data_IF_242778311051
#
_entry.id   IF_242778311051
#
_cell.length_a   1.000
_cell.length_b   1.000
_cell.length_c   1.000
_cell.angle_alpha   90.00
_cell.angle_beta   90.00
_cell.angle_gamma   90.00
#
_symmetry.space_group_name_H-M   'P 1'
#
loop_
_entity.id
_entity.type
_entity.pdbx_description
1 polymer ?
#
# COMPACT_ATOMS: atom_id res chain seq x y z
N UNK A 1 41.02 -16.08 -11.98
CA UNK A 1 40.02 -14.76 -12.17
C UNK A 1 39.71 -14.36 -11.15
N UNK A 2 39.70 -12.97 -10.70
CA UNK A 2 39.03 -12.49 -9.02
C UNK A 2 37.25 -12.60 -9.52
N UNK A 3 36.92 -13.30 -8.53
CA UNK A 3 35.53 -13.41 -8.26
C UNK A 3 35.04 -12.34 -8.23
N UNK A 4 34.05 -11.39 -8.42
CA UNK A 4 33.82 -10.35 -8.14
C UNK A 4 32.89 -9.69 -6.92
N UNK A 5 33.56 -9.19 -6.32
CA UNK A 5 32.77 -9.02 -5.36
C UNK A 5 31.31 -9.15 -4.73
N UNK A 6 30.19 -9.99 -4.46
CA UNK A 6 29.05 -10.43 -4.28
C UNK A 6 28.59 -8.30 -4.21
N UNK A 7 27.63 -8.03 -5.27
CA UNK A 7 26.78 -7.39 -5.29
C UNK A 7 25.79 -7.34 -4.25
N UNK A 8 25.75 -6.45 -3.32
CA UNK A 8 24.36 -6.43 -2.31
C UNK A 8 23.48 -5.53 -2.88
N UNK A 9 22.04 -5.69 -2.74
CA UNK A 9 20.76 -4.89 -3.06
C UNK A 9 20.28 -4.51 -1.78
N UNK A 10 19.99 -3.06 -1.51
CA UNK A 10 19.62 -3.00 -0.35
C UNK A 10 18.30 -1.83 -0.80
N UNK A 11 17.29 -1.40 -0.06
CA UNK A 11 16.14 -1.12 0.30
C UNK A 11 16.11 0.06 1.74
N UNK A 12 16.59 1.15 1.21
CA UNK A 12 16.47 2.17 2.68
C UNK A 12 15.19 3.28 2.18
N UNK A 13 14.63 3.67 3.85
CA UNK A 13 13.46 3.85 3.51
C UNK A 13 13.21 3.73 5.15
N UNK A 14 11.37 3.94 4.90
CA UNK A 14 10.68 4.77 4.25
C UNK A 14 11.16 6.21 4.50
N UNK A 15 10.97 7.18 3.48
CA UNK A 15 11.47 8.61 3.71
C UNK A 15 9.87 9.32 3.27
N UNK A 16 9.63 10.12 4.18
CA UNK A 16 8.50 10.91 4.16
C UNK A 16 7.83 11.66 2.73
N UNK A 17 9.23 12.10 2.24
CA UNK A 17 9.10 13.09 0.32
C UNK A 17 9.83 12.85 0.02
N UNK A 18 9.82 12.81 -1.31
CA UNK A 18 10.35 12.62 -2.36
C UNK A 18 11.77 13.00 -2.16
N UNK A 19 11.64 14.08 -1.99
CA UNK A 19 12.96 15.18 -2.06
C UNK A 19 14.05 14.78 -0.66
N UNK A 20 13.43 14.08 0.61
CA UNK A 20 14.58 13.19 1.08
C UNK A 20 14.92 11.71 0.69
N UNK A 21 14.04 10.95 -0.13
CA UNK A 21 14.81 9.96 -1.07
C UNK A 21 15.51 10.66 -1.78
N UNK A 22 15.64 11.22 -2.37
CA UNK A 22 16.94 12.06 -3.59
C UNK A 22 17.81 12.17 -3.20
N UNK A 23 17.83 13.14 -1.51
CA UNK A 23 18.72 13.22 -1.21
C UNK A 23 19.49 11.86 -0.29
N UNK A 24 19.40 11.10 0.50
CA UNK A 24 19.46 10.22 0.48
C UNK A 24 20.30 9.07 -0.63
N UNK A 25 19.47 9.28 -1.62
CA UNK A 25 20.04 8.56 -2.68
C UNK A 25 21.44 9.12 -3.62
N UNK A 26 21.38 10.66 -3.23
CA UNK A 26 22.60 11.35 -3.65
C UNK A 26 23.62 11.20 -2.82
N UNK A 27 23.46 11.00 -1.03
CA UNK A 27 24.77 10.43 -0.70
C UNK A 27 25.25 9.11 -0.70
N UNK A 28 24.14 7.92 -0.91
CA UNK A 28 25.19 6.78 -1.53
C UNK A 28 24.93 6.46 -3.15
N UNK A 29 24.73 7.44 -3.77
CA UNK A 29 25.32 7.48 -4.93
C UNK A 29 26.42 7.01 -5.65
N UNK A 30 27.39 7.80 -4.86
CA UNK A 30 28.64 7.58 -5.24
C UNK A 30 29.11 6.43 -4.45
N UNK A 31 28.79 5.54 -3.82
CA UNK A 31 29.04 4.52 -2.98
C UNK A 31 28.42 2.75 -3.80
N UNK A 32 27.15 3.45 -5.00
CA UNK A 32 26.48 2.41 -5.14
C UNK A 32 26.76 2.06 -7.07
N UNK A 33 26.74 1.14 -7.54
CA UNK A 33 26.78 1.02 -8.95
C UNK A 33 25.42 1.69 -9.84
N UNK A 34 24.04 1.13 -8.95
CA UNK A 34 23.26 1.40 -9.43
C UNK A 34 21.93 1.78 -8.40
N UNK A 35 21.28 2.38 -8.67
CA UNK A 35 20.51 3.23 -7.84
C UNK A 35 19.33 3.60 -8.22
N UNK A 36 17.80 3.62 -7.68
CA UNK A 36 16.25 3.52 -7.95
C UNK A 36 15.54 4.31 -6.81
N UNK A 37 14.97 5.37 -7.61
CA UNK A 37 13.55 5.78 -6.03
C UNK A 37 12.08 4.94 -6.56
N UNK A 38 11.93 4.95 -5.57
CA UNK A 38 10.27 3.80 -5.54
C UNK A 38 9.46 4.43 -4.69
N UNK A 39 8.16 5.29 -5.36
CA UNK A 39 7.46 5.22 -4.43
C UNK A 39 6.40 4.05 -4.20
N UNK A 40 5.79 4.19 -2.72
CA UNK A 40 5.20 2.82 -2.34
C UNK A 40 4.23 3.81 -1.67
N UNK A 41 3.29 4.01 -2.75
CA UNK A 41 1.86 4.92 -2.39
C UNK A 41 1.24 3.83 -1.42
N UNK A 42 1.10 2.63 -1.01
CA UNK A 42 0.73 2.48 -0.68
C UNK A 42 1.16 1.71 1.07
N UNK A 43 2.01 2.57 1.32
CA UNK A 43 3.15 2.56 2.43
C UNK A 43 2.54 3.39 3.44
N UNK A 44 1.52 2.86 4.49
CA UNK A 44 0.71 2.99 5.48
C UNK A 44 -0.87 2.73 5.13
N UNK A 45 -0.62 2.40 4.28
CA UNK A 45 -2.22 2.15 4.16
C UNK A 45 -2.50 0.71 5.03
N UNK A 46 -2.56 0.47 5.61
CA UNK A 46 -2.92 -0.81 6.95
C UNK A 46 -4.27 -1.56 6.52
N UNK A 47 -5.48 -1.29 5.73
CA UNK A 47 -6.12 -1.77 5.02
C UNK A 47 -6.77 -1.15 4.59
N UNK A 48 -7.81 -1.45 3.37
CA UNK A 48 -8.45 -0.40 2.33
C UNK A 48 -9.93 -1.37 2.80
N UNK A 49 -10.76 -0.47 3.51
CA UNK A 49 -12.59 -1.19 3.42
C UNK A 49 -13.49 -0.77 2.71
N UNK A 50 -14.33 -1.23 2.02
CA UNK A 50 -15.07 -1.11 1.42
C UNK A 50 -16.60 -0.58 1.80
N UNK A 51 -17.21 -0.01 1.99
CA UNK A 51 -18.45 0.61 2.57
C UNK A 51 -19.49 1.09 1.89
N UNK A 52 -20.17 1.13 2.30
CA UNK A 52 -21.61 1.56 1.03
C UNK A 52 -22.39 2.58 2.26
N UNK A 53 -22.12 3.96 2.20
CA UNK A 53 -22.84 4.79 2.87
C UNK A 53 -23.76 5.43 2.44
N UNK A 54 -24.50 5.85 2.91
CA UNK A 54 -25.90 6.26 2.63
C UNK A 54 -26.67 5.29 1.93
N UNK A 55 -26.57 4.40 2.21
CA UNK A 55 -27.64 3.23 1.68
C UNK A 55 -29.46 3.43 1.57
N UNK A 56 -29.59 4.62 2.17
CA UNK A 56 -30.72 5.10 2.42
C UNK A 56 -31.67 4.35 3.50
N UNK A 57 -33.06 3.95 3.17
CA UNK A 57 -33.64 3.44 4.60
C UNK A 57 -33.26 2.33 4.80
N UNK A 58 -33.72 1.84 6.00
CA UNK A 58 -33.65 0.16 6.45
C UNK A 58 -34.14 -0.69 5.75
N UNK A 59 -34.89 -0.30 4.89
CA UNK A 59 -35.44 -1.26 3.70
C UNK A 59 -34.82 -1.80 2.64
N UNK A 60 -33.90 -0.74 2.09
CA UNK A 60 -32.87 -0.26 1.38
C UNK A 60 -32.01 -1.23 1.86
N UNK A 61 -31.26 -0.51 2.66
CA UNK A 61 -29.91 -1.32 3.33
C UNK A 61 -30.34 -3.03 3.26
N UNK A 62 -31.40 -3.16 3.67
CA UNK A 62 -31.88 -5.11 3.87
C UNK A 62 -31.86 -5.69 2.66
N UNK A 63 -32.49 -4.90 1.42
CA UNK A 63 -32.19 -5.68 0.06
C UNK A 63 -30.90 -5.69 -0.34
N UNK A 64 -30.14 -4.64 -0.29
CA UNK A 64 -28.85 -4.43 -0.36
C UNK A 64 -28.02 -5.56 0.16
N UNK A 65 -28.03 -5.99 1.62
CA UNK A 65 -27.56 -6.94 2.68
C UNK A 65 -28.31 -8.33 1.97
N UNK A 66 -29.08 -8.12 1.52
CA UNK A 66 -29.61 -9.82 0.76
C UNK A 66 -28.98 -10.18 -0.63
N UNK A 67 -28.80 -8.82 -1.00
CA UNK A 67 -28.13 -9.15 -2.35
C UNK A 67 -26.81 -9.93 -2.12
N UNK A 68 -25.61 -9.20 -1.14
CA UNK A 68 -24.27 -8.95 -1.09
C UNK A 68 -24.37 -10.44 0.11
N UNK A 69 -24.88 -11.23 0.75
CA UNK A 69 -25.42 -12.39 1.43
C UNK A 69 -25.30 -13.13 0.34
N UNK A 70 -26.11 -13.13 -1.10
CA UNK A 70 -26.40 -13.99 -2.28
C UNK A 70 -25.07 -14.20 -2.83
N UNK A 71 -24.33 -12.72 -2.98
CA UNK A 71 -22.84 -12.69 -3.78
C UNK A 71 -21.51 -13.63 -2.38
N UNK A 72 -22.24 -14.37 -1.78
CA UNK A 72 -21.39 -14.69 -0.63
C UNK A 72 -20.29 -13.99 -0.47
N UNK A 73 -20.79 -12.85 0.33
CA UNK A 73 -19.79 -11.89 1.17
C UNK A 73 -20.60 -11.77 2.44
N UNK A 74 -19.91 -12.74 3.49
CA UNK A 74 -20.77 -12.76 4.87
C UNK A 74 -20.11 -12.02 5.33
N UNK A 75 -19.36 -11.28 5.08
CA UNK A 75 -18.57 -10.29 6.50
C UNK A 75 -19.04 -9.18 5.96
N UNK A 76 -20.38 -8.09 6.69
CA UNK A 76 -21.03 -7.06 6.18
C UNK A 76 -21.26 -6.65 8.04
N UNK A 77 -21.14 -5.25 8.05
CA UNK A 77 -21.48 -4.23 9.11
C UNK A 77 -22.59 -3.39 8.66
N UNK A 78 -23.81 -3.51 9.50
CA UNK A 78 -24.60 -2.28 8.89
C UNK A 78 -24.25 -1.56 10.32
N UNK A 79 -23.75 0.02 10.44
CA UNK A 79 -23.68 0.85 10.56
C UNK A 79 -25.03 1.89 10.49
N UNK A 80 -26.21 2.05 11.45
CA UNK A 80 -27.26 2.73 11.60
C UNK A 80 -26.66 4.23 12.18
N UNK A 81 -26.33 5.11 11.04
CA UNK A 81 -26.05 6.69 11.71
C UNK A 81 -27.06 7.87 11.72
N UNK A 82 -28.56 7.48 12.71
CA UNK A 82 -29.41 8.50 12.61
C UNK A 82 -30.29 7.95 11.56
N UNK A 83 -30.97 8.91 10.74
CA UNK A 83 -31.87 8.47 8.98
C UNK A 83 -30.89 7.72 8.39
N UNK A 84 -29.70 7.49 8.24
CA UNK A 84 -28.86 7.35 7.31
C UNK A 84 -28.51 5.65 7.83
N UNK A 85 -28.27 4.66 7.10
CA UNK A 85 -27.65 3.63 6.76
C UNK A 85 -26.48 3.37 6.01
N UNK A 86 -24.96 2.81 6.78
CA UNK A 86 -24.26 2.76 5.96
C UNK A 86 -23.77 1.29 6.41
N UNK A 87 -23.19 0.52 4.89
CA UNK A 87 -22.71 -1.19 5.12
C UNK A 87 -21.41 -0.79 4.88
N UNK A 88 -20.77 -1.50 5.66
CA UNK A 88 -19.55 -1.82 5.88
C UNK A 88 -18.98 -2.97 5.08
N UNK A 89 -18.31 -3.48 4.46
CA UNK A 89 -18.39 -4.96 3.17
C UNK A 89 -17.06 -5.97 3.31
N UNK A 90 -16.58 -5.31 4.67
CA UNK A 90 -15.27 -6.16 4.80
C UNK A 90 -13.64 -4.82 4.54
N UNK A 91 -12.96 -5.53 5.10
CA UNK A 91 -11.43 -4.91 5.11
C UNK A 91 -10.53 -5.49 4.27
N UNK A 92 -9.73 -4.95 3.30
CA UNK A 92 -8.75 -5.89 2.21
C UNK A 92 -7.30 -5.16 2.56
N UNK A 93 -6.44 -6.18 2.92
CA UNK A 93 -4.81 -6.02 2.59
C UNK A 93 -4.11 -5.19 1.40
N UNK A 94 -4.85 -5.26 -0.02
CA UNK A 94 -4.44 -5.28 -1.35
C UNK A 94 -5.21 -3.92 -1.38
N UNK A 95 -5.03 -2.83 -2.32
CA UNK A 95 -5.88 -1.69 -2.80
C UNK A 95 -6.68 -2.57 -3.91
N UNK A 96 -5.82 -2.98 -4.97
CA UNK A 96 -6.23 -3.79 -6.26
C UNK A 96 -7.50 -5.19 -5.90
N UNK A 97 -7.57 -5.68 -5.03
CA UNK A 97 -8.44 -6.64 -4.25
C UNK A 97 -10.18 -5.56 -4.37
N UNK A 98 -9.38 -4.76 -3.43
CA UNK A 98 -10.37 -3.90 -2.89
C UNK A 98 -11.25 -2.81 -4.25
N UNK A 99 -10.10 -2.85 -4.72
CA UNK A 99 -11.02 -1.93 -5.97
C UNK A 99 -11.38 -2.66 -6.79
N UNK A 100 -11.24 -3.81 -7.53
CA UNK A 100 -11.84 -4.85 -8.13
C UNK A 100 -13.36 -5.35 -7.54
N UNK A 101 -13.11 -5.45 -6.24
CA UNK A 101 -14.71 -5.51 -5.45
C UNK A 101 -15.28 -4.52 -5.59
N UNK A 102 -15.13 -3.18 -5.56
CA UNK A 102 -15.62 -1.77 -5.37
C UNK A 102 -16.51 -1.40 -6.89
N UNK A 103 -15.66 -2.00 -7.57
CA UNK A 103 -15.91 -1.67 -9.37
C UNK A 103 -16.75 -2.87 -9.45
N UNK A 104 -16.54 -4.23 -8.99
CA UNK A 104 -17.71 -5.28 -8.93
C UNK A 104 -19.32 -4.57 -8.59
N UNK A 105 -19.31 -4.39 -7.06
CA UNK A 105 -20.62 -3.62 -6.36
C UNK A 105 -20.95 -2.23 -7.30
N UNK A 106 -20.58 -1.58 -7.75
CA UNK A 106 -20.32 -0.25 -8.87
C UNK A 106 -21.78 -1.10 -10.28
N UNK A 107 -20.53 -1.84 -10.40
CA UNK A 107 -20.88 -2.77 -11.76
C UNK A 107 -22.78 -3.05 -11.37
N UNK A 108 -22.77 -3.35 -10.24
CA UNK A 108 -24.01 -4.28 -10.21
C UNK A 108 -25.12 -3.19 -9.58
N UNK A 109 -25.09 -1.96 -9.61
CA UNK A 109 -25.80 -1.04 -9.09
C UNK A 109 -25.65 -0.56 -7.58
N UNK A 110 -24.87 -0.99 -6.82
CA UNK A 110 -24.07 -0.22 -5.71
C UNK A 110 -23.05 0.77 -5.55
N UNK A 111 -23.69 1.57 -4.60
CA UNK A 111 -22.62 3.17 -4.35
C UNK A 111 -21.50 2.38 -3.57
N UNK A 112 -20.79 1.52 -3.88
CA UNK A 112 -20.07 1.03 -3.07
C UNK A 112 -18.10 2.00 -2.99
N UNK A 113 -18.32 2.94 -1.66
CA UNK A 113 -17.19 3.55 -1.61
C UNK A 113 -15.57 2.75 -1.17
N UNK A 114 -14.83 3.06 -1.65
CA UNK A 114 -13.31 2.73 -0.80
C UNK A 114 -12.63 3.91 0.01
N UNK A 115 -12.81 2.87 1.11
CA UNK A 115 -11.92 4.00 1.91
C UNK A 115 -10.81 2.91 2.69
N UNK A 116 -9.36 3.62 2.02
CA UNK A 116 -8.47 3.79 2.72
C UNK A 116 -8.20 3.89 4.31
N UNK A 117 -7.92 2.93 5.31
CA UNK A 117 -7.84 3.18 6.68
C UNK A 117 -6.53 3.01 6.57
N UNK A 118 -5.54 4.00 6.73
CA UNK A 118 -4.18 4.61 6.98
C UNK A 118 -4.04 5.91 6.50
N UNK A 119 -2.53 6.97 6.66
CA UNK A 119 -2.38 8.02 6.92
C UNK A 119 -2.73 8.35 5.43
N UNK A 120 -2.48 7.20 4.29
CA UNK A 120 -2.54 7.71 3.05
C UNK A 120 -0.91 8.08 2.80
N UNK A 121 0.58 8.20 3.55
CA UNK A 121 1.36 9.17 3.55
C UNK A 121 2.26 7.82 2.15
N UNK A 122 2.14 8.42 0.99
CA UNK A 122 3.01 7.81 0.26
C UNK A 122 4.73 7.66 0.89
N UNK A 123 5.02 6.69 0.90
CA UNK A 123 6.65 6.53 1.65
C UNK A 123 7.26 6.49 0.47
N UNK A 124 8.69 7.04 0.22
CA UNK A 124 9.63 6.84 -0.27
C UNK A 124 10.72 5.59 -0.02
N UNK A 125 10.82 4.66 -1.17
CA UNK A 125 12.07 3.92 -0.57
C UNK A 125 12.97 4.26 -1.47
N UNK A 126 14.51 4.35 -1.33
CA UNK A 126 15.36 3.91 -2.19
C UNK A 126 16.40 2.47 -2.15
N UNK A 127 16.09 2.09 -3.60
CA UNK A 127 16.80 0.73 -4.25
C UNK A 127 18.09 1.16 -4.49
N UNK A 128 19.06 0.82 -3.95
CA UNK A 128 20.57 0.46 -3.87
C UNK A 128 21.14 -0.68 -4.28
N UNK A 129 22.20 -1.03 -5.18
CA UNK A 129 23.10 -1.55 -5.61
C UNK A 129 24.31 -1.62 -5.19
N UNK A 130 25.39 -2.01 -4.49
CA UNK A 130 26.55 -1.65 -3.97
C UNK A 130 27.22 -2.95 -3.12
N UNK A 131 28.62 -3.08 -3.25
CA UNK A 131 29.62 -4.14 -2.91
C UNK A 131 29.12 -3.60 -1.26
N UNK A 132 28.88 -2.49 -0.75
CA UNK A 132 28.71 -2.44 0.72
C UNK A 132 27.51 -3.09 1.31
N UNK A 133 27.50 -3.68 2.44
CA UNK A 133 26.76 -3.71 3.62
C UNK A 133 25.49 -2.84 3.77
N UNK A 134 24.53 -3.43 3.83
CA UNK A 134 22.96 -2.80 3.93
C UNK A 134 22.95 -2.06 5.09
N UNK A 135 23.91 -1.92 6.48
CA UNK A 135 23.76 -1.35 7.56
C UNK A 135 24.67 -0.29 7.07
N UNK A 136 25.79 -0.49 6.19
CA UNK A 136 26.61 0.84 5.87
C UNK A 136 26.00 2.02 4.82
N UNK A 137 25.17 1.40 4.23
CA UNK A 137 24.43 2.05 3.24
C UNK A 137 23.12 2.93 4.13
N UNK A 138 22.22 1.94 4.74
CA UNK A 138 21.01 2.72 5.69
C UNK A 138 22.10 3.61 6.83
N UNK A 139 23.17 3.63 7.09
CA UNK A 139 24.10 4.86 7.60
C UNK A 139 23.95 6.02 7.18
N UNK A 140 24.57 5.85 5.84
CA UNK A 140 25.13 6.78 4.67
C UNK A 140 23.59 7.52 3.96
N UNK A 141 22.61 6.93 3.95
CA UNK A 141 21.06 7.46 3.92
C UNK A 141 20.25 8.08 4.13
N UNK A 142 20.62 7.94 6.23
CA UNK A 142 20.11 8.29 7.20
C UNK A 142 18.49 7.49 7.22
N UNK A 143 18.68 6.35 6.64
CA UNK A 143 17.23 5.52 6.79
C UNK A 143 16.71 4.87 7.63
N UNK A 144 15.45 5.51 8.37
CA UNK A 144 14.88 4.57 9.56
C UNK A 144 14.83 3.29 9.23
N UNK A 145 14.66 2.71 8.06
CA UNK A 145 14.76 1.23 8.29
C UNK A 145 15.57 0.88 6.88
N UNK A 146 16.12 -0.44 6.53
CA UNK A 146 16.56 -1.45 5.83
C UNK A 146 16.28 -2.29 5.53
N UNK A 147 16.05 -2.89 3.87
CA UNK A 147 15.70 -3.59 3.63
C UNK A 147 16.69 -4.78 2.38
N UNK A 148 17.39 -5.67 3.47
CA UNK A 148 18.07 -6.44 2.06
C UNK A 148 17.15 -7.07 1.32
N UNK A 149 17.32 -6.75 -0.37
CA UNK A 149 16.97 -6.96 -1.29
C UNK A 149 17.61 -8.11 -2.30
N UNK A 150 17.34 -8.78 -2.90
CA UNK A 150 17.87 -9.64 -3.80
C UNK A 150 18.52 -8.88 -4.97
N UNK A 151 19.41 -8.90 -5.67
CA UNK A 151 19.50 -8.29 -6.64
C UNK A 151 19.44 -8.47 -7.65
N UNK A 152 18.52 -9.65 -8.23
CA UNK A 152 17.76 -10.20 -9.24
C UNK A 152 16.90 -9.18 -9.54
N UNK A 153 16.24 -8.90 -8.06
CA UNK A 153 14.75 -7.90 -8.46
C UNK A 153 14.80 -6.43 -8.67
N UNK A 154 16.33 -5.71 -9.04
CA UNK A 154 17.04 -4.70 -9.60
C UNK A 154 17.09 -4.81 -10.75
N UNK A 155 16.96 -5.90 -11.64
CA UNK A 155 17.35 -5.68 -13.11
C UNK A 155 17.31 -4.74 -13.92
#
# INVERSE_FOLDING_TARGET
>A
MPTPAPERCASLGPYATRSDADAALARVRGQATRTSVREDKDAGVGTFRVMLPNVGDRAAAQALVKRITAAGMGDYYVIAQGDNTTVALGQYQSRERAERRQASLVSAGFPAQLVSSGTGQSRWWIDVRSTLTATALQGAAGAARQRSLDCAALR
#
